data_IF_193681929288
#
_entry.id   IF_193681929288
#
_cell.length_a   1.000
_cell.length_b   1.000
_cell.length_c   1.000
_cell.angle_alpha   90.00
_cell.angle_beta   90.00
_cell.angle_gamma   90.00
#
_symmetry.space_group_name_H-M   'P 1'
#
loop_
_entity.id
_entity.type
_entity.pdbx_description
1 polymer ?
#
# COMPACT_ATOMS: atom_id res chain seq x y z
N UNK A 1 51.54 22.27 18.87
CA UNK A 1 50.40 21.52 17.61
C UNK A 1 49.81 20.86 18.72
N UNK A 2 48.94 21.22 19.30
CA UNK A 2 47.97 20.52 20.09
C UNK A 2 46.78 19.67 19.17
N UNK A 3 47.33 18.69 19.37
CA UNK A 3 45.63 17.77 18.60
C UNK A 3 44.92 17.68 19.45
N UNK A 4 43.46 18.36 19.25
CA UNK A 4 42.04 18.63 20.06
C UNK A 4 41.68 17.19 19.21
N UNK A 5 41.66 16.03 20.33
CA UNK A 5 40.92 14.68 20.11
C UNK A 5 39.65 15.39 20.50
N UNK A 6 38.91 15.22 19.59
CA UNK A 6 37.38 15.65 20.24
C UNK A 6 36.65 13.73 20.05
N UNK A 7 36.58 13.44 21.65
CA UNK A 7 36.10 12.40 22.17
C UNK A 7 34.67 12.70 21.99
N UNK A 8 33.85 12.22 20.96
CA UNK A 8 32.52 12.37 21.02
C UNK A 8 32.14 11.21 22.00
N UNK A 9 31.45 11.37 22.85
CA UNK A 9 31.09 10.67 24.07
C UNK A 9 29.52 10.07 23.36
N UNK A 10 29.87 9.25 22.77
CA UNK A 10 28.48 8.10 22.40
C UNK A 10 28.03 8.51 24.00
N UNK A 11 26.67 8.98 23.56
CA UNK A 11 25.29 9.01 25.05
C UNK A 11 24.81 7.15 24.96
N UNK A 12 25.40 6.53 25.26
CA UNK A 12 24.47 4.68 25.31
C UNK A 12 23.55 4.92 26.07
N UNK A 13 21.98 5.34 25.40
CA UNK A 13 21.25 5.20 26.08
C UNK A 13 20.95 4.07 25.68
N UNK A 14 20.22 3.26 26.66
CA UNK A 14 19.88 1.54 26.49
C UNK A 14 19.26 1.76 24.97
N UNK A 15 19.82 1.18 24.07
CA UNK A 15 19.13 0.88 22.55
C UNK A 15 18.06 -0.17 23.06
N UNK A 16 16.92 0.21 22.70
CA UNK A 16 15.84 -0.61 21.98
C UNK A 16 16.39 -1.59 21.01
N UNK A 17 16.82 -3.86 21.57
CA UNK A 17 17.55 -3.82 20.19
C UNK A 17 16.54 -3.92 18.88
N UNK A 18 15.51 -3.73 19.20
CA UNK A 18 14.83 -3.78 17.90
C UNK A 18 14.94 -2.24 17.25
N UNK A 19 15.32 -1.50 17.55
CA UNK A 19 15.61 0.18 17.41
C UNK A 19 16.81 -0.07 16.24
N UNK A 20 17.66 -0.75 17.08
CA UNK A 20 18.94 -0.37 16.62
C UNK A 20 18.92 -1.62 15.16
N UNK A 21 18.27 -3.08 15.52
CA UNK A 21 18.45 -3.35 14.12
C UNK A 21 17.44 -2.84 12.91
N UNK A 22 17.03 -1.72 13.37
CA UNK A 22 16.22 -0.63 12.11
C UNK A 22 17.08 -0.19 12.02
N UNK A 23 17.59 0.37 12.58
CA UNK A 23 19.05 1.83 12.02
C UNK A 23 20.24 1.06 11.14
N UNK A 24 20.47 -0.05 11.88
CA UNK A 24 21.77 -0.63 11.33
C UNK A 24 21.01 -0.95 9.63
N UNK A 25 19.96 -1.65 9.32
CA UNK A 25 18.95 -2.01 8.13
C UNK A 25 18.92 -0.85 6.98
N UNK A 26 18.64 0.56 7.80
CA UNK A 26 18.87 1.29 7.00
C UNK A 26 19.60 2.45 6.64
N UNK A 27 20.24 2.03 7.63
CA UNK A 27 21.75 2.56 7.10
C UNK A 27 22.43 1.88 6.28
N UNK A 28 22.42 0.40 6.24
CA UNK A 28 22.67 0.02 4.99
C UNK A 28 22.45 0.19 3.55
N UNK A 29 21.11 0.97 3.94
CA UNK A 29 20.49 0.82 2.71
C UNK A 29 20.84 2.43 2.08
N UNK A 30 21.29 2.74 2.98
CA UNK A 30 21.85 4.51 2.65
C UNK A 30 21.65 5.43 3.10
N UNK A 31 20.16 5.43 3.78
CA UNK A 31 19.75 6.47 4.89
C UNK A 31 20.97 7.07 5.69
N UNK A 32 20.65 8.33 5.97
CA UNK A 32 21.69 8.79 6.74
C UNK A 32 21.47 8.90 8.55
N UNK A 33 22.38 8.48 9.20
CA UNK A 33 21.69 8.48 10.79
C UNK A 33 20.83 9.31 11.34
N UNK A 34 21.64 10.46 11.07
CA UNK A 34 21.12 12.14 11.52
C UNK A 34 19.52 11.87 10.84
N UNK A 35 18.93 11.60 9.92
CA UNK A 35 17.75 11.52 9.66
C UNK A 35 16.90 10.36 10.05
N UNK A 36 17.71 9.35 10.51
CA UNK A 36 16.68 8.58 11.26
C UNK A 36 16.33 9.01 13.28
N UNK A 37 17.55 10.06 13.24
CA UNK A 37 17.62 9.99 14.33
C UNK A 37 16.69 11.42 14.72
N UNK A 38 16.52 11.84 14.02
CA UNK A 38 15.27 12.76 13.59
C UNK A 38 13.91 12.42 13.56
N UNK A 39 13.68 11.19 12.79
CA UNK A 39 12.00 10.74 12.36
C UNK A 39 11.72 9.60 13.71
N UNK A 40 12.76 9.12 14.48
CA UNK A 40 12.66 8.27 15.33
C UNK A 40 12.77 9.65 16.66
N UNK A 41 12.77 10.97 16.71
CA UNK A 41 12.13 11.68 18.07
C UNK A 41 10.65 11.02 18.54
N UNK A 42 10.69 11.00 19.90
CA UNK A 42 9.79 10.34 20.43
C UNK A 42 8.75 11.22 20.88
N UNK A 43 8.78 12.48 20.46
CA UNK A 43 7.51 13.69 20.09
C UNK A 43 6.90 13.82 18.75
N UNK A 44 7.23 12.38 17.81
CA UNK A 44 6.41 12.37 16.43
C UNK A 44 5.88 10.79 16.32
N UNK A 45 5.92 9.96 17.74
CA UNK A 45 5.79 8.65 17.47
C UNK A 45 4.48 8.69 18.83
N UNK A 46 3.81 7.97 18.26
CA UNK A 46 2.36 7.45 18.51
C UNK A 46 2.36 5.92 18.63
N UNK A 47 2.33 5.46 19.27
CA UNK A 47 2.02 3.44 19.72
C UNK A 47 0.62 3.86 20.02
N UNK A 48 -0.02 3.31 19.02
CA UNK A 48 -1.90 2.69 19.08
C UNK A 48 -1.97 1.25 19.98
N UNK A 49 -2.10 1.26 20.60
CA UNK A 49 -2.66 0.03 21.70
C UNK A 49 -3.82 -1.21 21.04
N UNK A 50 -4.79 -0.07 20.36
CA UNK A 50 -6.27 -0.91 18.84
C UNK A 50 -5.42 -1.31 18.26
N UNK A 51 -4.34 -1.51 17.47
CA UNK A 51 -4.07 -2.07 16.31
C UNK A 51 -3.92 -3.67 16.32
N UNK A 52 -3.48 -3.92 17.64
CA UNK A 52 -3.52 -5.40 17.79
C UNK A 52 -4.76 -6.34 17.52
N UNK A 53 -5.94 -4.91 18.22
CA UNK A 53 -6.79 -5.75 18.22
C UNK A 53 -8.12 -5.94 16.73
N UNK A 54 -7.39 -4.91 15.78
CA UNK A 54 -7.64 -4.91 14.57
C UNK A 54 -7.41 -5.85 13.50
N UNK A 55 -5.70 -6.43 13.90
CA UNK A 55 -5.88 -7.84 13.51
C UNK A 55 -6.58 -8.85 14.05
N UNK A 56 -7.13 -8.97 14.78
CA UNK A 56 -8.01 -10.13 15.47
C UNK A 56 -9.12 -10.06 14.73
N UNK A 57 -10.03 -9.54 14.25
CA UNK A 57 -11.21 -9.28 13.40
C UNK A 57 -11.16 -9.10 11.78
N UNK A 58 -10.27 -9.52 11.10
CA UNK A 58 -10.33 -9.32 9.56
C UNK A 58 -11.45 -9.75 8.98
N UNK A 59 -12.03 -8.67 8.22
CA UNK A 59 -13.36 -8.81 7.62
C UNK A 59 -12.90 -9.85 6.32
N UNK A 60 -12.19 -10.10 5.98
CA UNK A 60 -11.95 -11.70 5.19
C UNK A 60 -12.33 -12.82 5.48
N UNK A 61 -12.46 -12.97 7.07
CA UNK A 61 -13.19 -14.28 7.65
C UNK A 61 -14.08 -14.23 7.54
N UNK A 62 -15.39 -13.35 6.90
CA UNK A 62 -16.92 -12.71 6.87
C UNK A 62 -17.13 -13.98 6.02
N UNK A 63 -18.27 -14.68 6.07
CA UNK A 63 -19.28 -15.44 4.98
C UNK A 63 -19.69 -14.60 3.54
N UNK A 64 -19.62 -15.24 2.81
CA UNK A 64 -19.33 -14.08 1.74
C UNK A 64 -20.69 -13.35 1.57
N UNK A 65 -21.73 -13.82 1.62
CA UNK A 65 -23.05 -12.58 2.03
C UNK A 65 -22.89 -11.53 2.49
N UNK A 66 -21.81 -11.86 3.65
CA UNK A 66 -21.74 -10.52 4.47
C UNK A 66 -21.00 -9.80 3.94
N UNK A 67 -19.66 -10.15 3.39
CA UNK A 67 -18.56 -9.60 2.39
C UNK A 67 -19.11 -8.79 1.50
N UNK A 68 -19.89 -9.47 0.61
CA UNK A 68 -20.57 -8.73 -0.33
C UNK A 68 -21.36 -7.39 0.09
N UNK A 69 -21.97 -7.67 1.18
CA UNK A 69 -23.12 -6.52 1.51
C UNK A 69 -22.11 -5.09 1.82
N UNK A 70 -20.85 -5.14 2.39
CA UNK A 70 -20.04 -4.61 3.04
C UNK A 70 -19.26 -3.82 1.40
N UNK A 71 -18.78 -4.87 0.82
CA UNK A 71 -18.04 -4.18 -0.87
C UNK A 71 -18.67 -4.17 -1.73
N UNK A 72 -19.44 -4.69 -2.14
CA UNK A 72 -20.41 -4.36 -3.73
C UNK A 72 -21.54 -4.08 -3.26
N UNK A 73 -21.77 -2.71 -3.16
CA UNK A 73 -22.75 -1.80 -2.73
C UNK A 73 -23.04 -0.95 -3.70
N UNK A 74 -24.76 -0.73 -3.74
CA UNK A 74 -24.67 0.13 -4.65
C UNK A 74 -24.13 1.60 -4.93
N UNK A 75 -23.99 1.88 -3.59
CA UNK A 75 -23.35 3.13 -3.49
C UNK A 75 -21.39 3.24 -4.24
N UNK A 76 -21.20 2.15 -3.74
CA UNK A 76 -19.65 1.95 -4.42
C UNK A 76 -19.74 1.69 -5.73
N UNK A 77 -20.68 0.81 -6.62
CA UNK A 77 -21.18 0.52 -8.13
C UNK A 77 -21.56 2.30 -8.89
N UNK A 78 -22.21 3.05 -8.07
CA UNK A 78 -22.45 4.29 -8.45
C UNK A 78 -21.18 5.23 -8.19
N UNK A 79 -20.41 5.22 -6.98
CA UNK A 79 -19.17 5.49 -6.99
C UNK A 79 -18.09 5.64 -8.58
N UNK A 80 -18.10 3.92 -8.39
CA UNK A 80 -17.28 3.52 -9.30
C UNK A 80 -17.40 4.05 -10.70
N UNK A 81 -19.19 4.22 -11.14
CA UNK A 81 -19.69 4.58 -12.41
C UNK A 81 -19.14 6.25 -12.86
N UNK A 82 -19.34 6.83 -11.51
CA UNK A 82 -18.55 8.07 -11.82
C UNK A 82 -17.31 8.42 -11.77
N UNK A 83 -16.41 7.88 -11.08
CA UNK A 83 -14.82 7.90 -11.07
C UNK A 83 -14.48 6.74 -12.33
N UNK A 84 -15.17 6.38 -13.11
CA UNK A 84 -14.36 5.95 -14.40
C UNK A 84 -14.86 7.02 -15.41
N UNK A 85 -16.66 7.91 -15.48
CA UNK A 85 -16.27 8.58 -16.27
C UNK A 85 -15.21 9.54 -16.52
N UNK A 86 -14.70 10.08 -15.07
CA UNK A 86 -13.99 10.99 -15.01
C UNK A 86 -12.47 10.49 -15.42
N UNK A 87 -12.30 9.44 -15.26
CA UNK A 87 -11.23 8.67 -15.47
C UNK A 87 -10.33 8.18 -16.53
N UNK A 88 -11.77 7.81 -17.47
CA UNK A 88 -11.78 6.66 -18.65
C UNK A 88 -10.34 6.71 -19.25
N UNK A 89 -9.46 7.57 -19.58
CA UNK A 89 -8.35 7.78 -20.85
C UNK A 89 -7.48 7.52 -20.09
N UNK A 90 -7.31 7.97 -19.11
CA UNK A 90 -6.19 7.79 -18.10
C UNK A 90 -5.72 6.10 -17.82
N UNK A 91 -7.32 5.83 -17.23
CA UNK A 91 -7.39 4.26 -16.16
C UNK A 91 -6.83 3.22 -17.39
N UNK A 92 -8.06 3.87 -18.72
CA UNK A 92 -7.75 2.86 -19.63
C UNK A 92 -6.63 2.81 -20.71
N UNK A 93 -5.75 4.01 -20.60
CA UNK A 93 -4.21 3.80 -21.03
C UNK A 93 -3.37 2.89 -20.18
N UNK A 94 -3.72 3.40 -18.92
CA UNK A 94 -2.61 2.78 -17.77
C UNK A 94 -2.87 1.14 -18.29
N UNK A 95 -4.15 1.06 -17.85
CA UNK A 95 -4.52 -0.64 -18.20
C UNK A 95 -3.92 -1.39 -19.38
N UNK A 96 -3.91 -0.52 -20.62
CA UNK A 96 -3.23 -0.89 -21.89
C UNK A 96 -2.09 -1.12 -21.94
N UNK A 97 -1.02 -1.52 -21.16
CA UNK A 97 0.26 -1.74 -20.77
C UNK A 97 0.79 -3.13 -21.96
N UNK A 98 1.96 -3.31 -22.18
CA UNK A 98 3.11 -4.51 -22.37
C UNK A 98 1.57 -5.50 -23.34
N UNK A 99 1.32 -4.67 -24.29
CA UNK A 99 0.71 -5.52 -25.51
C UNK A 99 -0.70 -6.21 -24.94
N UNK A 100 -1.40 -5.88 -24.44
CA UNK A 100 -2.86 -6.39 -24.48
C UNK A 100 -3.91 -5.98 -23.05
N UNK A 101 -2.88 -5.93 -21.74
CA UNK A 101 -3.31 -4.99 -20.41
C UNK A 101 -4.10 -5.98 -19.91
N UNK A 102 -4.64 -5.08 -18.44
CA UNK A 102 -5.65 -5.43 -17.70
C UNK A 102 -6.77 -4.86 -17.75
N UNK A 103 -8.16 -5.86 -17.55
CA UNK A 103 -9.37 -5.10 -17.87
C UNK A 103 -9.48 -3.79 -16.83
N UNK A 104 -9.65 -2.59 -16.84
CA UNK A 104 -9.82 -1.40 -16.45
C UNK A 104 -10.95 -1.71 -15.48
N UNK A 105 -11.60 -2.29 -15.94
CA UNK A 105 -12.64 -2.33 -14.62
C UNK A 105 -12.49 -3.42 -13.67
N UNK A 106 -11.52 -4.53 -13.59
CA UNK A 106 -10.59 -5.03 -12.11
C UNK A 106 -9.99 -3.74 -11.48
N UNK A 107 -9.08 -3.16 -12.31
CA UNK A 107 -8.40 -1.96 -11.70
C UNK A 107 -8.57 -1.25 -10.74
N UNK A 108 -10.72 -0.27 -11.52
CA UNK A 108 -11.08 -0.12 -11.03
C UNK A 108 -11.42 -0.36 -9.55
N UNK A 109 -11.72 -1.31 -9.43
CA UNK A 109 -12.63 -2.41 -8.51
C UNK A 109 -11.97 -2.57 -7.64
N UNK A 110 -10.43 -2.65 -7.64
CA UNK A 110 -9.60 -2.20 -6.61
C UNK A 110 -9.60 -1.25 -6.15
N UNK A 111 -9.55 -0.29 -6.90
CA UNK A 111 -9.58 1.10 -6.23
C UNK A 111 -10.41 1.05 -5.54
N UNK A 112 -11.61 0.67 -5.77
CA UNK A 112 -13.38 0.80 -4.98
C UNK A 112 -13.42 0.57 -3.94
N UNK A 113 -12.61 -1.08 -3.50
CA UNK A 113 -12.36 -1.53 -2.32
C UNK A 113 -11.49 -1.39 -1.41
N UNK A 114 -10.40 -0.99 -2.08
CA UNK A 114 -9.03 -0.52 -0.83
C UNK A 114 -8.71 1.20 -0.23
N UNK A 115 -9.55 1.91 -0.99
CA UNK A 115 -9.37 3.30 -0.59
C UNK A 115 -11.31 4.06 -1.26
N UNK A 116 -12.28 3.06 -1.60
CA UNK A 116 -13.07 3.64 -1.88
C UNK A 116 -13.29 5.05 -3.17
N UNK A 117 -12.46 4.96 -3.72
CA UNK A 117 -12.57 5.66 -4.86
C UNK A 117 -11.51 7.19 -4.57
N UNK A 118 -10.60 6.87 -3.73
CA UNK A 118 -9.74 7.72 -2.76
C UNK A 118 -9.94 8.63 -1.65
N UNK A 119 -11.53 8.22 -1.57
CA UNK A 119 -12.26 8.68 -0.19
C UNK A 119 -11.82 8.58 0.89
N UNK A 120 -11.04 7.25 1.22
CA UNK A 120 -10.69 6.78 1.94
C UNK A 120 -9.28 6.63 2.07
N UNK A 121 -7.93 7.25 2.73
CA UNK A 121 -6.64 6.88 2.89
C UNK A 121 -6.50 6.55 4.06
N UNK A 122 -7.26 5.89 4.86
CA UNK A 122 -6.79 5.53 6.29
C UNK A 122 -6.37 6.16 7.76
N UNK A 123 -6.13 5.79 8.43
CA UNK A 123 -6.47 6.62 10.19
C UNK A 123 -5.27 6.76 10.54
N UNK A 124 -4.35 6.26 10.20
CA UNK A 124 -3.29 6.01 11.03
C UNK A 124 -2.16 6.84 10.47
N UNK A 125 -0.76 7.43 10.67
CA UNK A 125 0.63 7.16 9.77
C UNK A 125 1.01 6.26 9.69
N UNK A 126 1.70 5.99 8.83
CA UNK A 126 2.13 4.45 8.52
C UNK A 126 3.25 3.83 9.41
N UNK A 127 4.31 5.37 8.97
CA UNK A 127 5.48 5.16 10.38
C UNK A 127 4.58 4.81 11.64
N UNK A 128 3.79 5.32 12.47
CA UNK A 128 2.86 4.69 13.68
C UNK A 128 2.37 3.28 13.29
N UNK A 129 1.47 2.93 12.21
CA UNK A 129 0.95 1.77 12.31
C UNK A 129 2.19 0.48 12.15
N UNK A 130 3.56 0.66 11.57
CA UNK A 130 4.00 -0.27 11.39
C UNK A 130 5.42 -0.08 12.82
N UNK A 131 6.05 0.74 13.04
CA UNK A 131 5.96 0.56 14.73
C UNK A 131 5.80 0.13 15.78
N UNK A 132 3.66 0.23 15.88
CA UNK A 132 3.22 -0.59 16.77
C UNK A 132 3.23 -1.79 16.62
N UNK A 133 3.19 -1.82 15.40
CA UNK A 133 3.15 -3.65 14.83
C UNK A 133 4.76 -4.01 15.72
N UNK A 134 5.46 -3.25 15.51
CA UNK A 134 6.93 -4.17 15.54
C UNK A 134 6.89 -4.21 17.53
N UNK A 135 6.20 -3.36 18.51
CA UNK A 135 6.14 -3.17 19.51
C UNK A 135 4.97 -4.26 20.20
N UNK A 136 4.06 -4.37 19.96
CA UNK A 136 2.95 -4.95 20.35
C UNK A 136 2.45 -6.18 19.63
N UNK A 137 3.06 -6.70 18.40
CA UNK A 137 2.67 -7.47 17.76
C UNK A 137 3.86 -8.76 17.48
N UNK A 138 4.39 -9.53 18.35
CA UNK A 138 5.62 -10.40 18.40
C UNK A 138 5.62 -10.92 17.07
N UNK A 139 4.51 -11.89 17.24
CA UNK A 139 4.50 -12.58 15.86
C UNK A 139 4.60 -11.90 14.61
N UNK A 140 4.44 -10.67 14.14
CA UNK A 140 4.48 -9.89 12.91
C UNK A 140 5.86 -9.08 13.26
N UNK A 141 6.47 -8.83 14.47
CA UNK A 141 7.67 -7.29 14.87
C UNK A 141 9.07 -7.74 13.57
N UNK A 142 9.48 -8.85 13.31
CA UNK A 142 10.50 -8.93 12.11
C UNK A 142 9.80 -8.55 10.53
N UNK A 143 8.02 -9.18 10.53
CA UNK A 143 8.08 -8.48 9.38
C UNK A 143 7.77 -6.61 9.25
N UNK A 144 7.14 -5.83 10.14
CA UNK A 144 6.49 -5.18 10.60
C UNK A 144 8.12 -4.16 9.94
N UNK A 145 9.27 -4.50 10.78
CA UNK A 145 10.42 -4.11 10.71
C UNK A 145 11.34 -3.83 9.26
N UNK A 146 11.25 -4.67 8.57
CA UNK A 146 11.10 -5.01 7.08
C UNK A 146 10.48 -3.67 6.41
N UNK A 147 8.99 -3.55 6.87
CA UNK A 147 8.22 -2.42 6.15
C UNK A 147 8.79 -1.36 6.24
N UNK A 148 8.88 -1.38 7.39
CA UNK A 148 8.99 0.17 8.23
C UNK A 148 10.58 0.51 7.26
N UNK A 149 11.49 -0.29 7.50
CA UNK A 149 12.90 0.08 6.81
C UNK A 149 12.36 0.64 5.42
N UNK A 150 11.67 -0.27 4.85
CA UNK A 150 11.39 0.15 3.48
C UNK A 150 10.87 1.31 2.94
N UNK A 151 9.46 1.70 4.17
CA UNK A 151 8.76 2.77 3.78
C UNK A 151 9.98 4.16 4.38
N UNK A 152 10.87 4.20 5.05
CA UNK A 152 11.70 5.11 5.66
C UNK A 152 12.80 5.00 4.18
N UNK A 153 12.92 4.36 3.34
CA UNK A 153 13.72 4.43 2.29
C UNK A 153 13.20 5.29 1.54
N UNK A 154 11.70 4.55 1.03
CA UNK A 154 10.83 5.56 0.02
C UNK A 154 10.76 7.39 0.72
N UNK A 155 10.38 7.42 1.76
CA UNK A 155 10.27 8.47 2.27
C UNK A 155 11.92 9.48 2.15
N UNK A 156 13.00 8.64 2.30
CA UNK A 156 14.19 9.22 2.29
C UNK A 156 14.20 9.82 0.60
N UNK A 157 14.36 8.99 -0.41
CA UNK A 157 14.19 9.10 -1.64
C UNK A 157 13.05 10.33 -2.18
N UNK A 158 12.09 10.22 -1.96
CA UNK A 158 11.07 10.78 -2.27
C UNK A 158 10.85 12.49 -1.65
N UNK A 159 11.92 12.65 -1.02
CA UNK A 159 11.73 13.61 -0.04
C UNK A 159 10.45 14.07 0.86
N UNK A 160 9.82 12.49 1.35
CA UNK A 160 8.63 12.59 1.36
C UNK A 160 9.10 12.82 3.48
N UNK A 161 8.27 13.64 4.30
CA UNK A 161 8.50 13.51 5.70
C UNK A 161 7.65 12.06 6.19
N UNK A 162 8.35 11.28 6.65
CA UNK A 162 7.61 10.01 7.54
C UNK A 162 6.52 9.74 8.10
N UNK A 163 5.89 10.84 8.82
CA UNK A 163 4.79 10.83 9.57
C UNK A 163 3.66 11.66 8.98
N UNK A 164 4.01 12.02 7.42
CA UNK A 164 3.07 12.78 6.57
C UNK A 164 1.99 11.58 6.13
N UNK A 165 2.39 10.42 5.54
CA UNK A 165 1.67 9.67 4.64
C UNK A 165 0.34 8.29 5.87
N UNK A 166 -0.64 9.42 5.51
CA UNK A 166 -1.73 8.41 6.30
C UNK A 166 -1.58 7.08 5.45
N UNK A 167 -2.37 5.61 6.20
CA UNK A 167 -2.74 4.53 6.00
C UNK A 167 -3.40 3.71 6.69
N UNK A 168 -3.21 2.34 6.28
CA UNK A 168 -4.04 1.47 7.02
C UNK A 168 -3.55 0.89 8.65
N UNK A 169 -4.23 0.52 9.15
CA UNK A 169 -3.81 -0.36 10.59
C UNK A 169 -2.59 -0.72 9.94
N UNK A 170 -2.68 -1.33 9.53
CA UNK A 170 -1.53 -2.76 8.59
C UNK A 170 -0.39 -2.03 8.09
N UNK A 171 -0.42 -0.71 7.39
CA UNK A 171 0.84 -0.14 7.08
C UNK A 171 0.56 0.30 5.72
N UNK A 172 -0.23 -0.11 5.19
CA UNK A 172 -0.87 -0.04 3.44
C UNK A 172 -1.19 1.60 3.27
N UNK A 173 -0.43 1.91 1.91
CA UNK A 173 -0.93 3.25 2.02
C UNK A 173 -1.19 4.00 0.53
N UNK A 174 -1.48 5.00 0.36
CA UNK A 174 -2.41 5.13 -1.06
C UNK A 174 -3.26 4.47 -1.45
N UNK A 175 -3.73 4.99 -2.94
CA UNK A 175 -5.42 4.83 -3.36
C UNK A 175 -4.99 2.90 -3.51
N UNK A 176 -4.03 2.87 -3.80
CA UNK A 176 -3.83 1.24 -3.90
C UNK A 176 -4.04 0.45 -3.05
N UNK A 177 -3.54 1.56 -1.53
CA UNK A 177 -3.41 0.21 -0.22
C UNK A 177 -2.12 -0.80 -0.94
N UNK A 178 -0.82 -0.23 -0.89
CA UNK A 178 0.00 -0.76 -1.08
C UNK A 178 0.98 -1.22 0.35
N UNK A 179 1.38 -1.99 0.71
CA UNK A 179 2.58 -2.36 1.55
C UNK A 179 3.74 -1.41 0.85
N UNK A 180 5.09 -0.98 1.98
CA UNK A 180 6.18 0.00 1.60
C UNK A 180 6.84 -1.33 0.68
N UNK A 181 6.92 -2.11 1.15
CA UNK A 181 7.82 -3.34 0.10
C UNK A 181 6.97 -3.72 -1.30
N UNK A 182 5.92 -3.66 -1.35
CA UNK A 182 4.70 -3.99 -2.61
C UNK A 182 4.95 -2.80 -3.61
N UNK A 183 4.66 -1.58 -2.73
CA UNK A 183 5.19 -0.22 -3.82
C UNK A 183 6.20 0.10 -4.25
N UNK A 184 7.44 -0.25 -3.24
CA UNK A 184 9.04 -0.25 -4.01
C UNK A 184 9.12 -1.26 -5.17
N UNK A 185 8.44 -2.47 -4.82
CA UNK A 185 8.36 -3.33 -6.11
C UNK A 185 7.37 -3.44 -7.44
N UNK A 186 6.32 -2.48 -7.10
CA UNK A 186 5.41 -2.42 -8.12
C UNK A 186 5.04 -1.54 -8.68
N UNK A 187 5.21 0.21 -8.15
CA UNK A 187 5.11 1.35 -8.26
C UNK A 187 5.66 1.87 -9.49
N UNK A 188 4.93 2.37 -10.57
CA UNK A 188 5.41 2.97 -11.68
C UNK A 188 4.73 4.39 -11.53
N UNK A 189 6.12 5.16 -12.20
CA UNK A 189 5.80 6.54 -13.26
C UNK A 189 4.67 6.81 -14.06
N UNK A 190 3.14 6.58 -13.87
CA UNK A 190 2.54 6.38 -14.83
C UNK A 190 2.26 7.78 -16.09
N UNK A 191 2.50 8.94 -15.17
CA UNK A 191 2.64 10.39 -16.25
C UNK A 191 3.92 10.34 -16.47
N UNK A 192 4.85 9.52 -16.35
CA UNK A 192 6.34 10.07 -16.54
C UNK A 192 7.24 11.44 -15.82
N UNK A 193 6.76 11.63 -14.77
CA UNK A 193 7.22 13.06 -14.15
C UNK A 193 8.18 12.80 -13.71
N UNK A 194 9.24 11.84 -13.41
CA UNK A 194 9.97 11.04 -12.57
C UNK A 194 10.01 10.73 -11.08
N UNK A 195 8.60 10.66 -10.92
CA UNK A 195 8.11 10.11 -9.43
C UNK A 195 7.00 9.30 -9.57
N UNK A 196 6.90 8.26 -8.70
CA UNK A 196 6.26 7.57 -8.19
C UNK A 196 5.41 7.74 -6.74
N UNK A 197 4.09 8.57 -7.34
CA UNK A 197 3.16 9.45 -6.46
C UNK A 197 2.18 8.21 -6.27
N UNK A 198 2.03 7.80 -4.71
CA UNK A 198 0.74 6.59 -4.29
C UNK A 198 -0.70 7.34 -4.55
N UNK A 199 -1.15 9.00 -4.40
CA UNK A 199 -2.04 9.41 -4.25
C UNK A 199 -2.31 10.11 -5.55
N UNK A 200 -1.42 10.24 -6.78
CA UNK A 200 -1.55 10.66 -7.92
C UNK A 200 -2.36 9.26 -8.75
N UNK A 201 -3.61 9.48 -9.43
CA UNK A 201 -4.13 8.84 -10.56
C UNK A 201 -3.93 8.01 -11.82
N UNK A 202 -2.53 8.55 -12.32
CA UNK A 202 -1.76 7.84 -13.19
C UNK A 202 -1.03 6.78 -12.71
N UNK A 203 -0.09 7.03 -11.76
CA UNK A 203 0.70 6.25 -10.74
C UNK A 203 -0.09 5.14 -10.28
N UNK A 204 -1.20 5.21 -9.60
CA UNK A 204 -2.25 4.43 -9.49
C UNK A 204 -2.39 3.20 -10.09
N UNK A 205 -2.79 3.86 -11.11
CA UNK A 205 -3.67 3.14 -12.61
C UNK A 205 -2.43 2.26 -12.95
N UNK A 206 -1.51 3.17 -13.06
CA UNK A 206 -0.41 2.01 -13.55
C UNK A 206 0.62 1.02 -12.59
N UNK A 207 0.42 1.52 -11.58
CA UNK A 207 0.94 0.73 -10.42
C UNK A 207 0.35 -0.72 -10.36
N UNK A 208 -1.51 -0.41 -10.00
CA UNK A 208 -2.07 -1.83 -9.88
C UNK A 208 -2.04 -2.84 -10.79
N UNK A 209 -2.16 -2.07 -12.22
CA UNK A 209 -2.15 -2.71 -13.45
C UNK A 209 -0.35 -3.16 -13.74
N UNK A 210 0.59 -3.20 -13.37
CA UNK A 210 1.86 -3.53 -13.26
C UNK A 210 2.10 -4.46 -12.17
N UNK A 211 1.39 -3.90 -10.91
CA UNK A 211 0.87 -5.58 -9.88
C UNK A 211 0.84 -6.71 -10.31
N UNK A 212 -0.85 -6.62 -10.77
CA UNK A 212 -1.59 -7.56 -11.66
C UNK A 212 -0.89 -8.51 -12.47
N UNK A 213 -0.05 -8.10 -13.66
CA UNK A 213 0.92 -8.44 -14.67
C UNK A 213 1.93 -9.49 -13.94
N UNK A 214 2.72 -8.54 -13.32
CA UNK A 214 3.89 -9.45 -12.79
C UNK A 214 3.01 -10.63 -11.89
N UNK A 215 2.21 -10.42 -11.66
CA UNK A 215 1.89 -11.84 -10.68
C UNK A 215 0.53 -12.53 -11.54
N UNK A 216 0.90 -12.21 -13.16
CA UNK A 216 0.46 -14.10 -13.98
C UNK A 216 -0.88 -13.74 -14.30
N UNK A 217 -1.06 -12.18 -14.62
CA UNK A 217 -2.56 -11.47 -14.73
C UNK A 217 -2.66 -12.07 -16.35
N UNK A 218 -3.75 -12.35 -17.18
CA UNK A 218 -3.17 -12.80 -18.56
C UNK A 218 -3.81 -11.82 -19.37
N UNK A 219 -2.58 -11.35 -20.67
CA UNK A 219 -2.47 -9.98 -21.14
C UNK A 219 -3.03 -10.40 -22.38
N UNK A 220 -2.93 -11.63 -23.50
CA UNK A 220 -3.13 -11.71 -24.53
C UNK A 220 -4.58 -12.66 -24.56
N UNK A 221 -4.79 -13.12 -23.78
CA UNK A 221 -5.82 -14.27 -23.60
C UNK A 221 -6.95 -14.54 -22.26
N UNK A 222 -8.13 -14.53 -22.00
CA UNK A 222 -8.32 -14.03 -21.24
C UNK A 222 -8.35 -15.88 -20.20
N UNK A 223 -7.80 -15.59 -19.19
CA UNK A 223 -7.98 -17.15 -18.31
C UNK A 223 -8.08 -16.96 -16.80
N UNK A 224 -9.31 -16.87 -16.31
CA UNK A 224 -10.12 -17.16 -15.20
C UNK A 224 -9.15 -17.13 -14.00
N UNK A 225 -8.74 -18.49 -14.37
CA UNK A 225 -8.09 -18.70 -12.68
C UNK A 225 -6.74 -18.23 -12.77
N UNK A 226 -6.13 -17.60 -13.89
CA UNK A 226 -4.99 -16.51 -13.96
C UNK A 226 -5.04 -14.92 -13.71
N UNK A 227 -6.94 -15.03 -13.89
CA UNK A 227 -7.21 -13.51 -12.92
C UNK A 227 -7.13 -13.64 -11.71
N UNK A 228 -8.26 -14.69 -11.43
CA UNK A 228 -7.98 -15.11 -9.99
C UNK A 228 -6.79 -14.84 -9.17
N UNK A 229 -5.91 -15.69 -9.54
CA UNK A 229 -4.79 -15.85 -8.76
C UNK A 229 -3.80 -14.78 -8.80
N UNK A 230 -4.18 -13.60 -9.87
CA UNK A 230 -3.63 -12.00 -9.49
C UNK A 230 -4.03 -11.21 -8.70
N UNK A 231 -5.55 -11.61 -8.76
CA UNK A 231 -6.38 -10.48 -7.80
C UNK A 231 -5.73 -11.31 -6.18
N UNK A 232 -5.76 -12.07 -6.02
CA UNK A 232 -5.37 -12.99 -5.16
C UNK A 232 -3.84 -12.80 -4.16
N UNK A 233 -3.25 -12.72 -5.33
CA UNK A 233 -1.93 -12.28 -5.05
C UNK A 233 -1.64 -10.56 -4.01
N UNK A 234 -2.93 -9.85 -4.86
CA UNK A 234 -3.18 -8.73 -3.89
C UNK A 234 -3.06 -8.54 -2.76
N UNK A 235 -4.83 -9.40 -2.78
CA UNK A 235 -4.78 -9.59 -1.29
C UNK A 235 -5.21 -11.14 -1.01
N UNK A 236 -4.52 -11.85 -0.18
CA UNK A 236 -4.69 -13.29 -0.12
C UNK A 236 -5.67 -14.20 0.41
N UNK A 237 -7.37 -13.09 -0.05
CA UNK A 237 -8.13 -14.08 0.55
C UNK A 237 -9.61 -14.27 -0.76
N UNK A 238 -9.93 -15.41 -0.42
CA UNK A 238 -10.94 -15.44 -1.56
C UNK A 238 -12.52 -14.70 -1.63
N UNK A 239 -12.67 -14.36 -0.29
CA UNK A 239 -13.65 -13.17 -0.26
C UNK A 239 -13.42 -11.45 -1.14
N UNK A 240 -12.34 -10.96 -0.71
CA UNK A 240 -11.34 -9.83 -1.87
C UNK A 240 -11.66 -10.37 -2.91
N UNK A 241 -10.84 -11.51 -3.29
CA UNK A 241 -11.47 -11.77 -5.23
C UNK A 241 -12.50 -12.19 -5.88
N UNK A 242 -13.44 -12.47 -4.85
CA UNK A 242 -15.05 -12.33 -5.44
C UNK A 242 -15.28 -11.13 -5.36
N UNK A 243 -15.07 -10.19 -4.63
CA UNK A 243 -15.80 -8.59 -4.59
C UNK A 243 -15.16 -8.12 -5.26
N UNK A 244 -13.76 -8.16 -6.02
CA UNK A 244 -13.52 -6.97 -7.11
C UNK A 244 -14.05 -7.79 -8.16
N UNK A 245 -13.63 -9.16 -8.57
CA UNK A 245 -14.76 -9.93 -9.71
C UNK A 245 -16.38 -8.86 -9.71
N UNK A 246 -16.95 -9.49 -8.44
CA UNK A 246 -18.36 -9.15 -8.59
C UNK A 246 -18.60 -7.40 -8.69
N UNK A 247 -17.87 -6.55 -7.95
CA UNK A 247 -17.87 -4.94 -8.07
C UNK A 247 -17.55 -4.71 -9.29
N UNK A 248 -16.59 -5.56 -10.40
CA UNK A 248 -16.21 -4.79 -11.54
C UNK A 248 -17.54 -5.53 -12.59
N UNK A 249 -18.03 -6.55 -12.54
CA UNK A 249 -19.34 -7.32 -13.50
C UNK A 249 -20.09 -6.06 -12.96
N UNK A 250 -20.40 -5.77 -11.69
CA UNK A 250 -21.98 -4.80 -11.58
C UNK A 250 -21.65 -2.88 -12.62
N UNK A 251 -20.30 -2.52 -12.31
CA UNK A 251 -19.57 -1.57 -12.72
C UNK A 251 -20.48 -1.71 -14.29
N UNK A 252 -19.88 -3.09 -15.09
CA UNK A 252 -19.81 -2.94 -16.13
C UNK A 252 -21.74 -2.95 -16.97
N UNK A 253 -22.23 -3.88 -16.26
CA UNK A 253 -23.78 -3.70 -16.29
C UNK A 253 -24.45 -2.98 -16.16
N UNK A 254 -24.24 -1.85 -15.38
CA UNK A 254 -24.49 -1.07 -15.31
C UNK A 254 -24.23 0.27 -16.29
N UNK A 255 -23.33 0.03 -16.93
CA UNK A 255 -23.10 1.30 -18.04
C UNK A 255 -23.30 0.10 -19.07
N UNK A 256 -23.81 -1.01 -19.35
CA UNK A 256 -23.98 -1.46 -20.67
C UNK A 256 -22.81 -1.91 -21.38
N UNK A 257 -21.55 -1.99 -20.63
CA UNK A 257 -20.04 -2.29 -21.33
C UNK A 257 -20.15 -3.87 -21.29
N UNK A 258 -20.32 -4.34 -21.72
CA UNK A 258 -20.20 -6.08 -22.01
C UNK A 258 -19.11 -6.56 -22.48
#
# INVERSE_FOLDING_TARGET
>A
MLIFISIFTFLTSNEDPVLSTIYDQAIKRGIPEKYLQQTFNKKHITVHDKIPALFARPYEKKAWNEYKKIFVTEKRINGGIQFYKKNKDRLVKAAARDNGGVDPFIVLSIIGIESNYGLNKGRYTVFNALYTQILRMPKRSNWAQRQLVDYLVLCYEDQIPPHSIKGSYAGAFGYGQFIPSSFISYSVDGNNDGKRKPYDWEDVFASITNYLIKNGYPVSEPDDKKIYKSIYAYNHADNYVKAVLALSKEIKNSMGEN
#
